data_IF_349515080054
#
_entry.id   IF_349515080054
#
_cell.length_a   1.000
_cell.length_b   1.000
_cell.length_c   1.000
_cell.angle_alpha   90.00
_cell.angle_beta   90.00
_cell.angle_gamma   90.00
#
_symmetry.space_group_name_H-M   'P 1'
#
loop_
_entity.id
_entity.type
_entity.pdbx_description
1 polymer ?
#
# COMPACT_ATOMS: atom_id res chain seq x y z
N UNK A 1 13.95 -0.83 -9.69
CA UNK A 1 14.04 0.36 -8.72
C UNK A 1 13.54 1.87 -8.72
N UNK A 2 14.20 2.29 -9.89
CA UNK A 2 14.14 3.92 -10.23
C UNK A 2 12.61 4.57 -10.28
N UNK A 3 11.76 3.48 -11.18
CA UNK A 3 10.66 4.38 -11.05
C UNK A 3 9.29 4.13 -10.04
N UNK A 4 9.82 3.47 -8.29
CA UNK A 4 9.62 3.61 -7.25
C UNK A 4 10.30 4.34 -6.42
N UNK A 5 11.69 4.64 -6.63
CA UNK A 5 12.44 5.32 -5.77
C UNK A 5 11.69 6.23 -5.28
N UNK A 6 11.02 7.67 -5.17
CA UNK A 6 10.32 8.41 -4.61
C UNK A 6 10.11 7.90 -3.25
N UNK A 7 8.79 6.87 -4.15
CA UNK A 7 7.67 6.40 -3.13
C UNK A 7 8.87 5.08 -1.92
N UNK A 8 10.17 4.81 -2.24
CA UNK A 8 10.79 4.10 -1.17
C UNK A 8 11.24 5.15 -0.51
N UNK A 9 11.77 6.04 -1.04
CA UNK A 9 12.64 7.32 0.09
C UNK A 9 10.95 7.37 1.27
N UNK A 10 10.00 8.03 0.71
CA UNK A 10 8.97 8.21 1.62
C UNK A 10 8.46 7.42 2.34
N UNK A 11 8.14 6.19 1.80
CA UNK A 11 7.81 5.18 2.98
C UNK A 11 8.83 4.75 3.96
N UNK A 12 10.19 4.74 3.68
CA UNK A 12 11.32 4.58 4.47
C UNK A 12 11.59 5.51 5.70
N UNK A 13 11.23 6.64 5.19
CA UNK A 13 11.42 7.58 5.65
C UNK A 13 12.99 7.89 6.20
N UNK A 14 13.32 7.78 4.66
CA UNK A 14 15.04 7.81 4.94
C UNK A 14 15.35 8.89 5.79
N UNK A 15 16.33 9.18 6.19
CA UNK A 15 16.92 10.04 7.28
C UNK A 15 17.66 11.18 6.57
N UNK A 16 17.66 12.55 5.91
CA UNK A 16 17.89 13.67 5.49
C UNK A 16 19.68 13.87 5.82
N UNK A 17 20.04 13.18 6.85
CA UNK A 17 21.16 13.57 6.67
C UNK A 17 22.44 12.01 6.60
N UNK A 18 21.45 11.38 6.07
CA UNK A 18 21.58 9.69 5.76
C UNK A 18 21.54 9.87 3.82
N UNK A 19 21.26 10.95 2.97
CA UNK A 19 20.84 10.86 1.88
C UNK A 19 22.51 11.10 1.13
N UNK A 20 23.46 11.86 1.58
CA UNK A 20 24.26 12.19 1.12
C UNK A 20 25.07 10.35 0.74
N UNK A 21 24.58 9.03 1.99
CA UNK A 21 25.12 8.33 1.60
C UNK A 21 24.13 7.27 1.09
N UNK A 22 22.85 7.42 0.52
CA UNK A 22 22.29 6.62 -0.38
C UNK A 22 21.49 7.58 -0.97
N UNK A 23 22.01 8.04 -2.00
CA UNK A 23 21.52 8.99 -3.00
C UNK A 23 20.73 8.10 -3.92
N UNK A 24 19.59 8.74 -4.66
CA UNK A 24 19.19 8.82 -5.52
C UNK A 24 19.69 7.77 -6.76
N UNK A 25 19.36 7.06 -7.67
CA UNK A 25 20.23 6.82 -8.62
C UNK A 25 20.29 7.65 -9.78
N UNK A 26 21.73 7.21 -9.71
CA UNK A 26 22.55 8.25 -10.97
C UNK A 26 21.53 8.07 -12.47
N UNK A 27 21.04 9.53 -13.08
CA UNK A 27 20.17 9.62 -13.86
C UNK A 27 20.94 9.36 -15.47
N UNK A 28 22.35 9.68 -14.76
CA UNK A 28 23.53 9.25 -16.30
C UNK A 28 23.54 8.24 -16.19
N UNK A 29 23.60 7.44 -15.44
CA UNK A 29 23.74 5.82 -15.48
C UNK A 29 22.36 5.08 -15.72
N UNK A 30 21.46 5.51 -15.66
CA UNK A 30 19.56 5.04 -16.00
C UNK A 30 19.58 5.99 -17.46
N UNK A 31 20.18 6.58 -17.76
CA UNK A 31 20.14 7.50 -19.47
C UNK A 31 21.13 6.39 -20.20
N UNK A 32 22.03 6.09 -19.68
CA UNK A 32 22.78 5.22 -20.33
C UNK A 32 22.49 3.99 -20.54
N UNK A 33 22.20 3.10 -19.78
CA UNK A 33 21.77 1.39 -20.10
C UNK A 33 20.64 1.74 -20.57
N UNK A 34 19.99 2.70 -20.45
CA UNK A 34 18.56 2.64 -21.24
C UNK A 34 18.54 2.52 -22.93
N UNK A 35 19.43 3.87 -23.47
CA UNK A 35 19.76 3.90 -24.60
C UNK A 35 21.00 3.08 -25.20
N UNK A 36 21.88 2.28 -24.61
CA UNK A 36 22.67 1.44 -24.98
C UNK A 36 22.59 0.14 -24.30
N UNK A 37 21.83 -0.74 -24.37
CA UNK A 37 21.37 -1.61 -23.54
C UNK A 37 22.54 -2.94 -23.41
N UNK A 38 23.05 -2.70 -22.10
CA UNK A 38 24.49 -3.47 -22.11
C UNK A 38 24.42 -5.21 -22.40
N UNK A 39 25.08 -5.49 -23.15
CA UNK A 39 25.65 -6.64 -23.32
C UNK A 39 26.66 -7.61 -22.84
N UNK A 40 26.87 -6.66 -22.11
CA UNK A 40 27.64 -7.60 -20.98
C UNK A 40 28.17 -7.39 -19.59
N UNK A 41 28.83 -7.82 -18.65
CA UNK A 41 28.80 -7.36 -16.93
C UNK A 41 30.21 -6.53 -17.16
N UNK A 42 30.69 -6.53 -17.86
CA UNK A 42 31.92 -5.30 -17.87
C UNK A 42 31.41 -4.10 -18.87
N UNK A 43 30.59 -4.06 -19.40
CA UNK A 43 29.88 -2.84 -20.24
C UNK A 43 28.61 -2.28 -19.02
N UNK A 44 28.11 -3.66 -18.49
CA UNK A 44 27.31 -2.51 -16.72
C UNK A 44 28.58 -2.24 -16.18
N UNK A 45 29.52 -2.73 -15.63
CA UNK A 45 30.64 -1.89 -14.97
C UNK A 45 31.08 -0.18 -15.10
N UNK A 46 31.32 -1.00 -16.64
CA UNK A 46 31.67 0.51 -17.41
C UNK A 46 30.83 1.64 -16.91
N UNK A 47 29.66 1.79 -17.64
CA UNK A 47 28.52 2.40 -17.25
C UNK A 47 28.16 3.09 -15.78
N UNK A 48 29.05 2.20 -15.28
CA UNK A 48 28.29 1.91 -13.61
C UNK A 48 29.28 3.50 -12.85
N UNK A 49 30.78 3.37 -13.33
CA UNK A 49 31.86 4.12 -12.97
C UNK A 49 32.24 4.78 -14.13
N UNK A 50 31.36 5.46 -15.13
CA UNK A 50 31.66 6.53 -16.58
C UNK A 50 32.87 6.24 -17.07
N UNK A 51 33.53 5.19 -17.63
CA UNK A 51 34.52 4.64 -18.68
C UNK A 51 35.47 3.63 -17.21
N UNK A 52 35.59 4.29 -16.20
CA UNK A 52 37.12 3.91 -15.48
C UNK A 52 36.40 2.38 -14.88
N UNK A 53 37.68 1.86 -14.19
CA UNK A 53 37.59 0.73 -13.36
C UNK A 53 37.91 1.19 -11.59
N UNK A 54 36.67 1.16 -10.86
CA UNK A 54 36.81 1.61 -9.43
C UNK A 54 36.56 -0.07 -8.45
N UNK A 55 36.41 -1.06 -9.07
CA UNK A 55 35.92 -2.02 -8.61
C UNK A 55 36.77 -2.63 -7.79
N UNK A 56 37.81 -2.22 -7.57
CA UNK A 56 38.42 -3.09 -6.94
C UNK A 56 38.78 -1.89 -5.42
N UNK A 57 38.24 -1.05 -5.38
CA UNK A 57 38.32 -0.19 -4.34
C UNK A 57 37.62 -0.28 -3.03
N UNK A 58 37.93 0.34 -1.94
CA UNK A 58 36.99 -0.25 -0.80
C UNK A 58 35.74 0.93 -0.73
N UNK A 59 36.24 2.00 -0.98
CA UNK A 59 36.38 3.89 -1.08
C UNK A 59 35.94 4.24 -2.39
N UNK A 60 35.25 4.21 -3.11
CA UNK A 60 34.27 4.79 -4.41
C UNK A 60 33.18 5.72 -3.97
N UNK A 61 32.80 6.80 -4.78
CA UNK A 61 31.50 7.48 -4.49
C UNK A 61 30.17 6.79 -5.24
N UNK A 62 30.59 5.81 -6.43
CA UNK A 62 29.38 5.44 -7.01
C UNK A 62 28.55 4.19 -6.19
N UNK A 63 29.62 4.02 -4.68
CA UNK A 63 28.60 3.22 -3.87
C UNK A 63 27.51 3.79 -3.34
N UNK A 64 27.77 5.30 -3.26
CA UNK A 64 26.28 6.00 -2.32
C UNK A 64 25.12 6.27 -2.87
N UNK A 65 24.92 5.24 -3.18
CA UNK A 65 23.14 4.79 -3.98
C UNK A 65 22.43 4.22 -3.14
N UNK A 66 21.18 4.53 -3.46
CA UNK A 66 19.87 3.59 -2.80
C UNK A 66 20.66 1.68 -2.86
N UNK A 67 20.18 1.88 -4.87
CA UNK A 67 21.04 0.29 -5.08
C UNK A 67 22.77 0.31 -5.42
N UNK A 68 23.43 -0.08 -4.40
CA UNK A 68 24.91 0.15 -4.59
C UNK A 68 25.08 -1.24 -5.75
N UNK A 69 25.67 -0.85 -6.87
CA UNK A 69 25.92 -2.10 -7.84
C UNK A 69 27.67 -2.21 -6.98
N UNK A 70 28.60 -0.69 -7.12
CA UNK A 70 29.84 -1.09 -6.86
C UNK A 70 29.83 -2.43 -5.75
N UNK A 71 28.95 -2.95 -4.72
CA UNK A 71 29.15 -4.39 -4.12
C UNK A 71 29.27 -5.13 -4.96
N UNK A 72 28.50 -4.97 -6.51
CA UNK A 72 28.25 -6.37 -7.08
C UNK A 72 30.02 -6.66 -7.88
N UNK A 73 30.72 -5.39 -8.47
CA UNK A 73 32.06 -5.73 -8.84
C UNK A 73 33.21 -5.84 -7.82
N UNK A 74 32.86 -5.77 -6.72
CA UNK A 74 34.01 -5.57 -5.03
C UNK A 74 33.86 -6.83 -4.23
N UNK A 75 32.31 -7.19 -4.38
CA UNK A 75 31.95 -8.21 -3.64
C UNK A 75 31.51 -9.25 -3.70
N UNK A 76 30.83 -9.49 -5.45
CA UNK A 76 29.96 -10.26 -5.64
C UNK A 76 28.42 -10.18 -5.65
N UNK A 77 27.58 -9.17 -4.33
CA UNK A 77 26.62 -8.89 -3.68
C UNK A 77 26.01 -7.77 -4.05
N UNK A 78 24.75 -7.30 -4.57
CA UNK A 78 23.73 -6.31 -4.40
C UNK A 78 23.61 -5.36 -3.01
N UNK A 79 24.00 -4.48 -2.78
CA UNK A 79 23.59 -3.38 -1.87
C UNK A 79 22.69 -2.89 -1.71
N UNK A 80 21.47 -2.73 -0.46
CA UNK A 80 20.37 -1.53 -0.16
C UNK A 80 21.07 -0.83 0.37
N UNK A 81 21.01 0.50 0.41
CA UNK A 81 21.26 1.57 1.90
C UNK A 81 20.10 2.31 1.81
N UNK A 82 19.06 1.82 1.91
CA UNK A 82 17.88 2.53 2.25
C UNK A 82 17.49 2.43 3.65
N UNK A 83 17.90 1.85 4.37
CA UNK A 83 16.98 1.42 5.50
C UNK A 83 18.02 2.31 6.45
N UNK A 84 17.48 2.92 7.52
CA UNK A 84 17.67 3.59 8.83
C UNK A 84 17.60 2.39 10.02
N UNK A 85 19.15 2.78 10.62
CA UNK A 85 19.42 2.17 11.96
C UNK A 85 18.13 1.79 12.50
N UNK A 86 17.60 0.38 13.23
CA UNK A 86 16.44 0.88 14.06
C UNK A 86 16.74 -0.87 14.50
N UNK A 87 16.13 -1.09 16.17
CA UNK A 87 16.00 -2.13 16.94
C UNK A 87 14.37 -2.86 16.56
N UNK A 88 13.57 -2.16 16.00
CA UNK A 88 12.14 -2.14 16.00
C UNK A 88 12.59 -3.89 14.65
N UNK A 89 11.86 -5.16 15.55
CA UNK A 89 12.43 -5.95 15.10
C UNK A 89 11.17 -5.89 13.77
N UNK A 90 10.25 -5.56 13.74
CA UNK A 90 8.71 -5.59 12.65
C UNK A 90 9.49 -4.64 11.49
N UNK A 91 10.73 -3.63 11.45
CA UNK A 91 10.58 -2.99 10.87
C UNK A 91 12.02 -3.66 9.83
N UNK A 92 13.06 -4.44 10.89
CA UNK A 92 13.93 -5.08 10.27
C UNK A 92 13.25 -6.05 9.27
N UNK A 93 12.60 -7.11 9.70
CA UNK A 93 11.74 -7.67 9.17
C UNK A 93 10.84 -7.28 7.76
N UNK A 94 10.60 -6.73 8.01
CA UNK A 94 10.00 -5.45 6.66
C UNK A 94 10.92 -5.43 5.63
N UNK A 95 12.11 -4.93 6.19
CA UNK A 95 13.33 -4.56 4.97
C UNK A 95 14.15 -5.63 4.44
N UNK A 96 14.06 -6.81 5.33
CA UNK A 96 14.49 -7.85 4.76
C UNK A 96 13.18 -8.32 3.60
N UNK A 97 12.19 -8.63 3.97
CA UNK A 97 11.27 -9.16 2.95
C UNK A 97 11.34 -8.44 1.70
N UNK A 98 11.41 -6.81 1.95
CA UNK A 98 11.35 -5.82 0.53
C UNK A 98 12.73 -6.25 -0.11
N UNK A 99 13.41 -6.33 0.59
CA UNK A 99 14.77 -6.50 -0.55
C UNK A 99 14.63 -7.60 -1.41
N UNK A 100 14.05 -9.44 -0.52
CA UNK A 100 13.91 -10.73 -1.04
C UNK A 100 13.12 -10.14 -2.30
N UNK A 101 11.76 -9.34 -2.16
CA UNK A 101 10.63 -9.23 -3.32
C UNK A 101 11.66 -8.60 -4.22
N UNK A 102 11.88 -7.22 -3.85
CA UNK A 102 12.87 -6.75 -4.97
C UNK A 102 13.45 -7.40 -6.05
N UNK A 103 14.50 -8.54 -5.19
CA UNK A 103 15.42 -9.03 -6.13
C UNK A 103 14.48 -10.03 -6.87
N UNK A 104 14.12 -10.98 -5.98
CA UNK A 104 13.22 -11.84 -7.25
C UNK A 104 12.29 -11.00 -8.51
N UNK A 105 11.52 -10.38 -8.05
CA UNK A 105 11.21 -9.48 -8.98
C UNK A 105 11.74 -8.82 -9.82
N UNK A 106 13.21 -9.18 -9.92
CA UNK A 106 14.23 -8.32 -10.99
C UNK A 106 14.74 -9.90 -11.20
N UNK A 107 14.74 -10.96 -10.93
CA UNK A 107 14.85 -12.15 -11.80
C UNK A 107 13.89 -12.74 -12.66
N UNK A 108 12.83 -12.59 -12.49
CA UNK A 108 11.42 -13.17 -12.86
C UNK A 108 10.83 -12.11 -14.44
N UNK A 109 11.26 -10.59 -14.05
CA UNK A 109 10.70 -9.04 -14.65
C UNK A 109 11.29 -9.69 -16.00
N UNK A 110 10.11 -9.67 -16.69
CA UNK A 110 10.72 -9.19 -18.52
C UNK A 110 11.37 -8.18 -18.82
N UNK A 111 11.05 -7.05 -18.37
CA UNK A 111 10.92 -5.80 -18.77
C UNK A 111 10.60 -4.89 -18.02
N UNK A 112 11.82 -4.13 -17.39
CA UNK A 112 11.38 -2.94 -16.56
C UNK A 112 11.32 -1.21 -17.55
N UNK A 113 10.36 -0.59 -16.58
CA UNK A 113 10.39 1.46 -16.91
C UNK A 113 10.93 1.51 -16.11
N UNK A 114 11.82 2.84 -16.21
CA UNK A 114 12.22 3.53 -15.09
C UNK A 114 11.82 5.04 -15.12
N UNK A 115 10.37 5.43 -15.89
CA UNK A 115 10.23 6.65 -15.86
C UNK A 115 9.57 6.68 -14.42
N UNK A 116 9.61 7.92 -13.49
CA UNK A 116 9.09 7.67 -11.89
C UNK A 116 7.95 7.65 -12.03
N UNK A 117 6.88 7.50 -10.57
CA UNK A 117 5.83 7.12 -10.76
C UNK A 117 5.49 8.54 -9.86
N UNK A 118 4.68 9.25 -10.76
CA UNK A 118 3.76 10.10 -9.52
C UNK A 118 2.13 9.53 -9.58
N UNK A 119 1.85 10.03 -8.05
CA UNK A 119 0.46 9.43 -7.64
C UNK A 119 0.13 10.34 -7.22
N UNK A 120 -0.99 10.96 -6.75
CA UNK A 120 -2.18 11.75 -5.92
C UNK A 120 -2.49 10.45 -4.68
N UNK A 121 -2.30 9.31 -5.12
CA UNK A 121 -2.37 8.41 -3.73
C UNK A 121 -1.76 7.25 -3.47
N UNK A 122 -0.67 8.14 -3.14
CA UNK A 122 1.23 7.00 -2.43
C UNK A 122 0.45 5.57 -2.21
N UNK A 123 -0.32 5.86 -1.28
CA UNK A 123 -0.29 4.80 -0.14
C UNK A 123 -1.07 3.56 -1.08
N UNK A 124 -1.84 3.92 -1.82
CA UNK A 124 -2.72 2.88 -2.80
C UNK A 124 -1.69 2.31 -3.81
N UNK A 125 -1.34 3.15 -4.44
CA UNK A 125 -0.17 2.83 -5.42
C UNK A 125 0.90 2.35 -5.18
N UNK A 126 1.88 2.48 -4.05
CA UNK A 126 2.58 1.36 -3.17
C UNK A 126 2.14 -0.02 -2.90
N UNK A 127 0.69 0.30 -2.41
CA UNK A 127 0.36 -1.09 -1.51
C UNK A 127 0.06 -2.27 -3.06
N UNK A 128 -0.48 -1.81 -4.29
CA UNK A 128 -0.73 -2.31 -5.44
C UNK A 128 0.89 -2.77 -5.61
N UNK A 129 1.88 -1.87 -5.75
CA UNK A 129 3.13 -2.59 -6.00
C UNK A 129 3.83 -3.56 -5.21
N UNK A 130 3.23 -3.61 -3.84
CA UNK A 130 4.15 -4.61 -2.95
C UNK A 130 3.48 -6.03 -3.40
N UNK A 131 1.96 -5.80 -3.49
CA UNK A 131 0.80 -7.01 -4.12
C UNK A 131 1.81 -7.53 -5.15
N UNK A 132 2.38 -6.69 -6.04
CA UNK A 132 2.83 -7.16 -7.34
C UNK A 132 4.41 -8.21 -6.91
N UNK A 133 4.74 -7.01 -5.90
CA UNK A 133 5.79 -7.82 -5.63
C UNK A 133 6.04 -9.27 -4.77
N UNK A 134 4.76 -9.74 -4.73
CA UNK A 134 4.28 -10.95 -3.67
C UNK A 134 4.27 -10.94 -2.43
N UNK A 135 3.96 -9.36 -2.08
CA UNK A 135 4.01 -9.48 -0.81
C UNK A 135 2.19 -9.75 -0.25
N UNK A 136 1.81 -10.60 -0.69
CA UNK A 136 0.15 -11.06 -0.10
C UNK A 136 -0.03 -12.32 1.19
N UNK A 137 -1.44 -11.87 1.53
CA UNK A 137 -1.33 -12.77 2.95
C UNK A 137 -0.78 -12.60 4.27
N UNK A 138 -1.24 -13.18 5.26
CA UNK A 138 -1.37 -12.92 6.26
C UNK A 138 0.44 -12.87 7.16
N UNK A 139 1.56 -13.54 6.32
CA UNK A 139 3.08 -13.30 6.71
C UNK A 139 3.55 -12.24 6.48
N UNK A 140 2.86 -11.72 4.86
CA UNK A 140 3.40 -10.07 5.17
C UNK A 140 2.80 -8.59 5.42
N UNK A 141 1.70 -9.38 6.31
CA UNK A 141 0.82 -7.81 6.83
C UNK A 141 1.35 -7.13 7.41
N UNK A 142 2.66 -7.36 8.56
CA UNK A 142 3.51 -6.57 9.04
C UNK A 142 4.54 -5.64 8.13
N UNK A 143 4.64 -6.30 7.15
CA UNK A 143 5.66 -6.00 6.24
C UNK A 143 4.71 -4.38 5.25
N UNK A 144 3.84 -5.10 4.93
CA UNK A 144 2.74 -3.71 4.49
C UNK A 144 2.66 -2.64 5.34
N UNK A 145 2.10 -3.27 6.61
CA UNK A 145 2.01 -1.92 7.92
C UNK A 145 3.02 -1.29 7.57
N UNK A 146 4.09 -1.52 8.14
CA UNK A 146 5.41 -0.75 8.42
C UNK A 146 5.80 0.28 7.03
N UNK A 147 5.93 -0.23 6.01
CA UNK A 147 5.80 -0.13 4.02
C UNK A 147 5.02 0.95 3.65
N UNK A 148 3.68 1.43 4.11
CA UNK A 148 2.84 1.78 4.09
C UNK A 148 2.08 3.18 4.99
N UNK A 149 3.14 3.09 6.36
CA UNK A 149 2.41 3.92 7.21
C UNK A 149 3.21 5.33 6.85
N UNK A 150 3.86 5.55 6.59
CA UNK A 150 4.45 6.95 5.96
C UNK A 150 3.87 7.46 4.81
N UNK A 151 3.35 6.56 3.90
CA UNK A 151 3.05 7.14 2.69
C UNK A 151 1.34 7.94 2.93
N UNK A 152 1.33 8.89 1.98
CA UNK A 152 -0.42 9.46 2.13
C UNK A 152 -1.38 9.00 0.95
N UNK A 153 -2.55 9.73 1.60
CA UNK A 153 -3.93 8.73 0.97
C UNK A 153 -4.41 7.56 1.31
N UNK A 154 -5.61 6.74 0.80
CA UNK A 154 -6.25 5.90 1.28
C UNK A 154 -5.50 4.15 0.88
N UNK A 155 -6.15 3.41 1.33
CA UNK A 155 -5.34 1.91 0.84
C UNK A 155 -6.72 1.28 0.04
N UNK A 156 -7.76 1.36 -0.18
CA UNK A 156 -8.88 0.81 -0.75
C UNK A 156 -8.80 1.37 -2.12
N UNK A 157 -8.89 2.82 -2.53
CA UNK A 157 -9.53 3.35 -3.73
C UNK A 157 -8.40 3.96 -4.28
N UNK A 158 -8.09 4.01 -5.41
CA UNK A 158 -7.19 4.49 -6.22
C UNK A 158 -7.29 6.85 -6.15
N UNK A 159 -7.98 6.31 -6.62
CA UNK A 159 -9.29 8.05 -6.28
C UNK A 159 -10.72 8.65 -5.23
N UNK A 160 -10.26 9.59 -4.24
CA UNK A 160 -10.85 9.74 -3.50
C UNK A 160 -12.69 10.16 -3.52
N UNK A 161 -12.87 10.42 -5.05
CA UNK A 161 -14.11 10.53 -5.35
C UNK A 161 -15.35 9.12 -5.94
N UNK A 162 -13.60 8.03 -5.91
CA UNK A 162 -14.41 6.56 -5.86
C UNK A 162 -15.02 6.21 -4.13
N UNK A 163 -14.28 6.57 -3.44
CA UNK A 163 -14.85 6.72 -2.01
C UNK A 163 -15.83 7.03 -1.63
N UNK A 164 -16.44 8.43 -1.99
CA UNK A 164 -17.44 9.22 -1.68
C UNK A 164 -18.26 8.59 -2.42
N UNK A 165 -18.35 8.54 -3.67
CA UNK A 165 -19.46 7.64 -4.57
C UNK A 165 -20.35 6.31 -3.54
N UNK A 166 -19.27 5.69 -3.05
CA UNK A 166 -19.65 4.05 -2.39
C UNK A 166 -20.16 4.83 -1.09
N UNK A 167 -19.70 5.69 -0.48
CA UNK A 167 -20.88 6.03 0.94
C UNK A 167 -22.00 6.67 0.33
N UNK A 168 -22.33 7.13 -0.52
CA UNK A 168 -23.56 8.09 -1.49
C UNK A 168 -24.15 6.77 -1.36
N UNK A 169 -23.80 5.86 -1.92
CA UNK A 169 -24.44 4.23 -2.84
C UNK A 169 -24.94 3.96 -1.22
N UNK A 170 -24.29 3.57 -0.18
CA UNK A 170 -24.49 2.57 0.54
C UNK A 170 -25.28 3.40 1.63
N UNK A 171 -25.72 5.08 2.04
CA UNK A 171 -26.93 5.27 2.32
C UNK A 171 -27.73 5.66 1.90
N UNK A 172 -27.47 5.83 0.39
CA UNK A 172 -28.77 5.21 -0.71
C UNK A 172 -29.44 3.89 0.10
N UNK A 173 -29.25 2.77 0.06
CA UNK A 173 -29.40 1.73 0.02
C UNK A 173 -29.78 1.47 1.83
N UNK A 174 -28.79 1.85 2.77
CA UNK A 174 -29.71 1.89 4.28
C UNK A 174 -31.06 3.07 3.89
N UNK A 175 -31.30 4.45 3.38
CA UNK A 175 -32.32 4.66 3.23
C UNK A 175 -33.98 4.03 2.45
N UNK A 176 -33.02 3.59 1.67
CA UNK A 176 -34.29 2.44 1.33
C UNK A 176 -34.53 1.39 1.79
N UNK A 177 -33.55 0.56 2.61
CA UNK A 177 -33.91 -0.82 3.56
C UNK A 177 -34.76 0.18 4.83
N UNK A 178 -34.39 1.31 5.07
CA UNK A 178 -35.08 1.89 6.34
C UNK A 178 -36.92 2.13 5.87
N UNK A 179 -36.88 2.50 4.54
CA UNK A 179 -38.45 2.99 4.01
C UNK A 179 -38.97 1.66 4.52
N UNK A 180 -38.72 1.15 3.47
CA UNK A 180 -39.14 -0.56 2.89
C UNK A 180 -39.61 -1.32 4.23
N UNK A 181 -38.72 -0.89 5.68
CA UNK A 181 -39.35 -1.39 7.03
C UNK A 181 -40.19 -0.68 7.18
N UNK A 182 -40.29 0.56 7.27
CA UNK A 182 -41.37 1.39 7.61
C UNK A 182 -42.56 0.73 6.94
N UNK A 183 -43.00 0.99 5.36
CA UNK A 183 -43.82 0.51 4.98
C UNK A 183 -44.57 -0.72 5.34
N UNK A 184 -43.30 -2.18 5.52
CA UNK A 184 -44.11 -3.50 5.78
C UNK A 184 -44.55 -3.03 7.32
N UNK A 185 -43.96 -2.02 8.29
CA UNK A 185 -44.78 -2.12 9.62
C UNK A 185 -45.61 -1.16 9.54
N UNK A 186 -46.18 -0.13 8.83
CA UNK A 186 -47.53 0.57 8.49
C UNK A 186 -48.02 -0.20 7.73
N UNK A 187 -47.66 -1.46 7.42
CA UNK A 187 -48.96 -2.73 6.22
C UNK A 187 -49.63 -3.70 7.40
N UNK A 188 -48.86 -3.58 8.98
CA UNK A 188 -49.45 -4.82 9.96
C UNK A 188 -49.93 -4.59 10.92
N UNK A 189 -50.01 -3.02 11.19
CA UNK A 189 -51.16 -2.64 12.42
C UNK A 189 -52.51 -2.74 12.47
N UNK A 190 -52.68 -3.72 13.40
CA UNK A 190 -53.58 -4.26 13.49
C UNK A 190 -54.90 -3.17 13.58
N UNK A 191 -56.06 -3.13 13.04
CA UNK A 191 -57.63 -2.35 12.73
C UNK A 191 -57.76 -2.68 14.44
N UNK A 192 -57.84 -1.49 15.47
CA UNK A 192 -58.22 -1.60 16.79
C UNK A 192 -60.09 -1.28 16.14
N UNK A 193 -60.31 -2.18 15.88
CA UNK A 193 -62.03 -1.93 15.75
C UNK A 193 -62.59 -1.88 17.18
N UNK A 194 -62.90 -0.13 17.23
CA UNK A 194 -63.86 0.22 18.02
C UNK A 194 -65.14 -0.51 18.38
N UNK A 195 -65.42 -1.08 19.07
CA UNK A 195 -66.64 -1.53 19.44
C UNK A 195 -68.17 -0.62 20.26
N UNK A 196 -69.03 -0.39 19.36
CA UNK A 196 -69.91 1.13 19.87
C UNK A 196 -70.68 0.43 21.37
N UNK A 197 -70.30 0.90 22.62
CA UNK A 197 -71.37 0.32 23.72
C UNK A 197 -72.70 1.36 23.61
N UNK A 198 -73.77 0.20 23.75
CA UNK A 198 -74.98 1.28 23.92
C UNK A 198 -75.66 -0.13 24.31
N UNK A 199 -76.31 0.37 25.81
CA UNK A 199 -77.85 0.00 26.48
C UNK A 199 -78.09 -1.16 26.41
N UNK A 200 -77.84 -1.63 27.68
CA UNK A 200 -78.97 -1.88 29.10
C UNK A 200 -79.70 -3.53 29.03
N UNK A 201 -80.39 -4.17 29.57
CA UNK A 201 -80.73 -3.77 31.26
C UNK A 201 -80.70 -5.03 32.22
N UNK A 202 -80.64 -4.57 33.30
CA UNK A 202 -81.43 -5.54 34.48
C UNK A 202 -81.11 -7.30 34.29
N UNK A 203 -80.58 -7.89 35.66
CA UNK A 203 -81.09 -8.17 36.63
C UNK A 203 -80.42 -9.14 37.62
N UNK A 204 -80.79 -8.19 39.13
CA UNK A 204 -80.56 -8.87 39.96
C UNK A 204 -79.71 -10.27 40.81
N UNK A 205 -79.09 -9.97 41.64
CA UNK A 205 -78.83 -10.94 42.45
C UNK A 205 -77.25 -11.58 43.19
N UNK A 206 -76.70 -11.08 44.02
CA UNK A 206 -76.10 -11.35 45.13
C UNK A 206 -75.56 -13.04 45.42
N UNK A 207 -73.97 -12.88 45.39
CA UNK A 207 -73.62 -13.84 46.29
C UNK A 207 -72.57 -13.99 46.55
N UNK A 208 -71.35 -13.64 47.88
CA UNK A 208 -70.10 -14.46 47.87
C UNK A 208 -68.84 -14.72 47.78
N UNK A 209 -67.54 -14.01 48.02
CA UNK A 209 -66.44 -14.44 48.23
C UNK A 209 -65.98 -15.88 48.08
N UNK A 210 -64.59 -16.01 47.74
CA UNK A 210 -63.80 -15.86 48.53
C UNK A 210 -62.34 -15.41 47.65
#
# INVERSE_FOLDING_TARGET
MAAKEDLLYKALKVNVSREHYCQKMDTRFLDEINNRPPMSMEQIKSMWYDGEDYSYRHYDDTRYHALNLHSVFYKGTIEFRLFNSTLHAGEVKSAIQLCLAISHQALIQKSARHAKTVSDNEKYTFRTWLLRLGLIGDEFKTARHHLLKNLEGNIAWKDPAQAEKQKERLAQKRAAELNNTNENININEPEVNLVPNDEQEETSGFIMSM
#
